data_IF_658633393569
#
_entry.id   IF_658633393569
#
_cell.length_a   1.000
_cell.length_b   1.000
_cell.length_c   1.000
_cell.angle_alpha   90.00
_cell.angle_beta   90.00
_cell.angle_gamma   90.00
#
_symmetry.space_group_name_H-M   'P 1'
#
loop_
_entity.id
_entity.type
_entity.pdbx_description
1 polymer ?
#
# COMPACT_ATOMS: atom_id res chain seq x y z
N UNK A 1 -15.41 12.64 6.03
CA UNK A 1 -16.36 13.32 4.94
C UNK A 1 -16.92 12.13 3.79
N UNK A 2 -16.28 11.40 3.51
CA UNK A 2 -17.38 9.84 2.58
C UNK A 2 -18.26 9.55 3.89
N UNK A 3 -17.87 9.31 4.71
CA UNK A 3 -19.29 8.73 6.20
C UNK A 3 -20.47 9.59 6.05
N UNK A 4 -19.85 11.10 5.71
CA UNK A 4 -21.23 12.21 5.60
C UNK A 4 -21.66 12.05 4.35
N UNK A 5 -21.35 11.96 3.37
CA UNK A 5 -21.83 11.89 2.17
C UNK A 5 -22.35 10.97 2.13
N UNK A 6 -22.47 9.33 2.81
CA UNK A 6 -22.75 8.43 2.78
C UNK A 6 -24.30 8.56 3.77
N UNK A 7 -24.19 9.30 4.77
CA UNK A 7 -25.34 9.52 5.57
C UNK A 7 -26.17 9.73 4.96
N UNK A 8 -26.33 11.09 3.83
CA UNK A 8 -26.90 12.10 3.41
C UNK A 8 -27.40 11.60 2.07
N UNK A 9 -27.01 10.00 1.42
CA UNK A 9 -27.21 9.48 0.57
C UNK A 9 -28.37 8.49 0.86
N UNK A 10 -28.34 7.61 2.05
CA UNK A 10 -29.28 6.85 2.78
C UNK A 10 -30.10 7.97 3.44
N UNK A 11 -30.08 8.66 4.31
CA UNK A 11 -30.80 9.22 5.11
C UNK A 11 -31.83 10.24 4.19
N UNK A 12 -31.28 11.26 3.28
CA UNK A 12 -31.74 12.11 2.95
C UNK A 12 -31.88 13.48 3.24
N UNK A 13 -32.69 14.53 3.39
CA UNK A 13 -32.61 15.86 3.77
C UNK A 13 -32.40 15.67 5.66
N UNK A 14 -32.00 16.18 6.09
CA UNK A 14 -31.39 16.63 7.70
C UNK A 14 -33.04 16.76 8.11
N UNK A 15 -32.90 16.09 9.30
CA UNK A 15 -34.23 15.92 10.30
C UNK A 15 -33.45 16.19 11.62
N UNK A 16 -33.71 17.47 12.47
CA UNK A 16 -32.65 17.69 13.59
C UNK A 16 -33.22 16.95 14.44
N UNK A 17 -34.79 16.26 14.56
CA UNK A 17 -34.77 15.25 15.73
C UNK A 17 -34.68 14.00 15.43
N UNK A 18 -34.50 13.52 14.48
CA UNK A 18 -33.95 12.39 13.97
C UNK A 18 -32.53 12.01 13.66
N UNK A 19 -31.75 12.91 13.05
CA UNK A 19 -30.07 13.00 12.92
C UNK A 19 -29.64 13.37 14.27
N UNK A 20 -29.33 13.08 14.77
CA UNK A 20 -28.65 13.73 16.09
C UNK A 20 -27.41 12.80 16.26
N UNK A 21 -26.54 13.68 17.11
CA UNK A 21 -25.18 13.25 17.98
C UNK A 21 -25.42 11.43 18.18
N UNK A 22 -26.49 11.56 19.12
CA UNK A 22 -26.82 10.41 19.66
C UNK A 22 -27.22 8.80 18.55
N UNK A 23 -27.99 8.99 17.38
CA UNK A 23 -28.26 8.45 16.38
C UNK A 23 -26.61 7.98 15.80
N UNK A 24 -25.94 8.69 15.29
CA UNK A 24 -25.04 8.87 14.37
C UNK A 24 -23.68 8.05 15.52
N UNK A 25 -23.79 8.24 16.74
CA UNK A 25 -23.08 7.20 17.51
C UNK A 25 -23.39 5.60 17.14
N UNK A 26 -24.51 5.31 17.60
CA UNK A 26 -25.15 4.37 17.81
C UNK A 26 -25.21 3.58 16.45
N UNK A 27 -24.98 4.16 15.32
CA UNK A 27 -24.75 3.83 13.80
C UNK A 27 -23.59 4.07 13.12
N UNK A 28 -22.61 4.09 13.68
CA UNK A 28 -20.89 4.64 13.56
C UNK A 28 -20.72 3.46 12.17
N UNK A 29 -21.01 2.29 12.57
CA UNK A 29 -20.41 0.75 11.70
C UNK A 29 -21.10 0.80 10.03
N UNK A 30 -22.03 1.82 10.23
CA UNK A 30 -23.16 1.88 8.74
C UNK A 30 -22.10 3.03 7.80
N UNK A 31 -21.29 4.06 8.68
CA UNK A 31 -20.88 4.95 8.08
C UNK A 31 -19.49 5.55 8.19
N UNK A 32 -18.71 4.60 9.10
CA UNK A 32 -17.20 4.41 9.30
C UNK A 32 -16.57 3.60 9.43
N UNK A 33 -15.31 3.00 8.74
CA UNK A 33 -14.57 2.33 9.02
C UNK A 33 -13.85 1.59 10.71
N UNK A 34 -14.02 0.60 11.17
CA UNK A 34 -13.56 0.35 12.40
C UNK A 34 -12.68 1.33 12.89
N UNK A 35 -11.53 1.42 12.48
CA UNK A 35 -10.21 2.62 12.70
C UNK A 35 -10.78 4.22 13.05
N UNK A 36 -12.10 4.75 12.54
CA UNK A 36 -12.38 6.20 12.30
C UNK A 36 -13.60 5.84 13.26
N UNK A 37 -14.17 5.40 14.39
CA UNK A 37 -15.12 4.57 14.97
C UNK A 37 -14.36 5.03 16.31
N UNK A 38 -15.14 5.69 17.10
CA UNK A 38 -14.86 6.07 18.71
C UNK A 38 -14.78 4.56 19.30
N UNK A 39 -13.71 4.83 19.86
CA UNK A 39 -13.26 3.79 20.68
C UNK A 39 -14.29 3.47 21.79
N UNK A 40 -14.41 1.63 22.94
CA UNK A 40 -14.98 1.42 23.29
C UNK A 40 -15.14 2.40 24.91
N UNK A 41 -14.12 3.13 25.23
CA UNK A 41 -14.80 4.00 26.26
C UNK A 41 -15.40 5.28 25.89
N UNK A 42 -15.36 5.83 24.74
CA UNK A 42 -15.99 6.64 24.06
C UNK A 42 -17.85 7.03 24.65
N UNK A 43 -18.02 5.43 24.87
CA UNK A 43 -19.25 5.43 25.33
C UNK A 43 -19.86 5.90 26.60
N UNK A 44 -19.21 5.90 27.40
CA UNK A 44 -19.26 6.45 28.90
C UNK A 44 -19.08 7.99 28.31
N UNK A 45 -18.78 8.74 27.53
CA UNK A 45 -18.57 10.05 27.56
C UNK A 45 -19.97 11.25 27.03
N UNK A 46 -20.39 12.17 26.90
CA UNK A 46 -21.60 12.70 26.35
C UNK A 46 -21.39 12.33 24.93
N UNK A 47 -22.51 12.06 24.03
CA UNK A 47 -23.06 12.55 22.54
C UNK A 47 -22.28 13.79 22.08
N UNK A 48 -21.58 13.71 21.33
CA UNK A 48 -21.40 14.92 20.36
C UNK A 48 -20.11 15.74 20.58
N UNK A 49 -19.68 15.57 21.53
CA UNK A 49 -18.21 16.24 21.76
C UNK A 49 -17.51 16.63 20.76
N UNK A 50 -17.36 17.52 20.51
CA UNK A 50 -16.52 18.55 19.12
C UNK A 50 -15.18 18.20 18.69
N UNK A 51 -15.48 17.25 17.55
CA UNK A 51 -14.25 16.54 16.73
C UNK A 51 -14.83 14.92 17.22
N UNK A 52 -15.57 14.68 17.82
CA UNK A 52 -15.66 13.26 18.08
C UNK A 52 -16.06 12.87 16.59
N UNK A 53 -16.16 11.69 16.04
CA UNK A 53 -16.63 10.89 14.82
C UNK A 53 -18.06 11.27 14.75
N UNK A 54 -19.30 10.94 15.15
CA UNK A 54 -20.38 11.14 15.46
C UNK A 54 -20.67 12.90 15.48
N UNK A 55 -19.92 13.57 15.63
CA UNK A 55 -19.99 14.97 16.22
C UNK A 55 -19.82 15.43 14.11
N UNK A 56 -18.33 14.88 13.73
CA UNK A 56 -18.38 15.17 12.16
C UNK A 56 -19.05 14.78 11.57
N UNK A 57 -19.98 13.45 11.22
CA UNK A 57 -20.95 12.85 11.12
C UNK A 57 -21.90 13.77 10.63
N UNK A 58 -22.46 14.52 11.64
CA UNK A 58 -23.64 15.18 12.13
C UNK A 58 -23.27 16.65 11.09
N UNK A 59 -22.25 16.86 11.70
CA UNK A 59 -22.38 18.58 10.82
C UNK A 59 -21.88 18.18 9.20
N UNK A 60 -21.73 17.13 9.07
CA UNK A 60 -21.92 16.44 7.28
C UNK A 60 -23.31 16.58 7.45
N UNK A 61 -24.00 16.03 7.96
CA UNK A 61 -25.45 15.59 7.56
C UNK A 61 -26.43 17.07 7.76
N UNK A 62 -25.75 17.79 8.29
CA UNK A 62 -26.73 19.43 8.43
C UNK A 62 -25.98 20.15 7.62
N UNK A 63 -25.30 20.16 6.57
CA UNK A 63 -24.93 21.11 5.44
C UNK A 63 -26.08 20.49 4.84
N UNK A 64 -26.23 22.11 3.85
CA UNK A 64 -27.82 21.79 3.09
C UNK A 64 -27.91 20.98 2.22
N UNK A 65 -29.34 20.90 1.83
CA UNK A 65 -29.55 19.85 0.81
C UNK A 65 -28.75 19.98 -1.04
N UNK A 66 -27.43 20.06 -0.87
CA UNK A 66 -26.67 20.93 -1.98
C UNK A 66 -27.25 20.06 -3.31
N UNK A 67 -27.24 19.01 -3.63
CA UNK A 67 -27.17 18.11 -4.92
C UNK A 67 -28.27 16.58 -4.52
N UNK A 68 -28.85 16.61 -5.38
CA UNK A 68 -30.22 15.11 -5.82
C UNK A 68 -28.40 13.61 -5.41
N UNK A 69 -29.61 13.23 -4.64
CA UNK A 69 -28.92 11.54 -4.35
C UNK A 69 -27.92 11.38 -5.50
N UNK A 70 -28.37 11.42 -6.56
CA UNK A 70 -27.17 11.04 -7.79
C UNK A 70 -26.27 11.80 -7.49
N UNK A 71 -26.08 13.26 -7.57
CA UNK A 71 -24.71 14.07 -7.48
C UNK A 71 -23.86 13.48 -6.27
N UNK A 72 -24.99 13.58 -5.14
CA UNK A 72 -24.02 12.68 -4.02
C UNK A 72 -23.34 11.53 -4.41
N UNK A 73 -23.79 10.41 -4.99
CA UNK A 73 -23.15 9.43 -5.32
C UNK A 73 -21.46 9.72 -6.38
N UNK A 74 -22.30 10.22 -7.45
CA UNK A 74 -20.92 11.18 -8.25
C UNK A 74 -19.82 11.55 -7.06
N UNK A 75 -20.36 12.60 -6.29
CA UNK A 75 -18.94 13.14 -5.51
C UNK A 75 -18.31 11.79 -4.68
N UNK A 76 -18.97 11.21 -3.94
CA UNK A 76 -18.59 10.10 -3.02
C UNK A 76 -17.63 9.06 -3.74
N UNK A 77 -18.27 8.86 -5.20
CA UNK A 77 -17.12 8.08 -6.40
C UNK A 77 -16.14 8.68 -6.81
N UNK A 78 -16.13 10.00 -6.53
CA UNK A 78 -15.10 11.00 -6.97
C UNK A 78 -13.99 10.85 -6.03
N UNK A 79 -14.47 11.02 -4.67
CA UNK A 79 -13.48 10.91 -3.50
C UNK A 79 -12.79 9.64 -3.36
N UNK A 80 -13.62 8.44 -3.42
CA UNK A 80 -13.19 6.87 -3.31
C UNK A 80 -12.27 6.71 -4.10
N UNK A 81 -12.21 7.38 -5.80
CA UNK A 81 -11.22 7.20 -6.76
C UNK A 81 -9.65 8.03 -6.40
N UNK A 82 -9.65 8.97 -5.58
CA UNK A 82 -8.55 9.46 -5.30
C UNK A 82 -8.41 8.64 -3.79
N UNK A 83 -8.58 7.45 -3.64
CA UNK A 83 -7.79 6.55 -2.41
C UNK A 83 -7.35 5.44 -3.23
N UNK A 84 -5.52 5.38 -2.68
CA UNK A 84 -5.26 4.98 -3.43
C UNK A 84 -4.98 3.29 -4.02
N UNK A 85 -5.84 2.57 -2.87
CA UNK A 85 -6.16 1.52 -3.33
C UNK A 85 -7.78 1.21 -3.70
N UNK A 86 -8.08 2.10 -4.23
CA UNK A 86 -9.51 2.08 -4.88
C UNK A 86 -9.46 1.16 -6.01
N UNK A 87 -10.15 0.11 -6.55
CA UNK A 87 -10.16 -0.64 -7.06
C UNK A 87 -9.14 -1.79 -7.34
N UNK A 88 -8.80 -1.75 -6.02
CA UNK A 88 -7.75 -3.17 -5.90
C UNK A 88 -7.91 -4.91 -5.66
N UNK A 89 -7.56 -5.46 -5.78
CA UNK A 89 -7.88 -6.80 -5.66
C UNK A 89 -6.65 -6.62 -4.40
N UNK A 90 -7.60 -7.04 -3.12
CA UNK A 90 -6.55 -7.80 -1.63
C UNK A 90 -6.68 -9.26 -1.25
N UNK A 91 -4.89 -9.22 -1.13
CA UNK A 91 -4.35 -10.83 -0.86
C UNK A 91 -3.94 -10.65 0.62
N UNK A 92 -3.67 -11.75 1.44
CA UNK A 92 -2.86 -12.14 2.52
C UNK A 92 -1.55 -12.55 2.29
N UNK A 93 -0.57 -12.13 2.82
CA UNK A 93 0.43 -12.34 2.94
C UNK A 93 1.42 -12.13 4.61
N UNK A 94 2.51 -11.80 4.46
CA UNK A 94 2.68 -11.77 5.55
C UNK A 94 4.69 -11.41 5.31
N UNK A 95 5.05 -10.49 6.33
CA UNK A 95 6.23 -9.67 6.30
C UNK A 95 7.64 -10.17 6.94
N UNK A 96 8.43 -10.39 7.14
CA UNK A 96 9.95 -10.62 8.11
C UNK A 96 9.70 -9.24 9.44
N UNK A 97 9.43 -9.61 10.80
CA UNK A 97 9.72 -8.11 11.89
C UNK A 97 10.70 -7.39 11.71
N UNK A 98 10.77 -6.29 11.16
CA UNK A 98 12.28 -5.76 11.88
C UNK A 98 12.66 -5.99 12.77
N UNK A 99 13.88 -6.57 13.41
CA UNK A 99 14.57 -6.79 14.39
C UNK A 99 15.08 -5.53 15.20
N UNK A 100 14.22 -4.95 15.97
CA UNK A 100 14.31 -3.35 16.87
C UNK A 100 14.93 -3.63 18.11
N UNK A 101 14.67 -4.76 18.86
CA UNK A 101 15.12 -4.84 20.10
C UNK A 101 15.84 -6.15 20.14
N UNK A 102 16.63 -6.50 21.68
CA UNK A 102 17.12 -7.96 22.05
C UNK A 102 15.95 -9.02 22.37
N UNK A 103 14.96 -8.28 22.88
CA UNK A 103 13.35 -9.13 22.91
C UNK A 103 12.74 -9.64 21.73
N UNK A 104 13.02 -9.37 20.58
CA UNK A 104 12.72 -9.92 19.00
C UNK A 104 13.77 -10.92 18.89
N UNK A 105 14.69 -11.32 19.67
CA UNK A 105 15.29 -12.58 18.93
C UNK A 105 14.60 -13.81 20.12
N UNK A 106 13.66 -13.71 20.84
CA UNK A 106 13.24 -14.94 21.18
C UNK A 106 11.43 -14.90 21.10
N UNK A 107 11.07 -14.08 20.21
CA UNK A 107 9.92 -14.35 19.22
C UNK A 107 9.64 -13.25 17.92
N UNK A 108 10.27 -14.39 16.91
CA UNK A 108 10.21 -13.76 15.50
C UNK A 108 8.80 -14.56 15.28
N UNK A 109 7.96 -13.69 15.04
CA UNK A 109 6.93 -13.80 14.36
C UNK A 109 6.69 -13.04 12.93
N UNK A 110 6.32 -13.58 12.06
CA UNK A 110 6.11 -12.95 10.88
C UNK A 110 4.81 -11.58 11.04
N UNK A 111 5.08 -10.54 10.17
CA UNK A 111 3.53 -9.55 10.50
C UNK A 111 3.15 -10.13 9.64
N UNK A 112 1.54 -9.94 9.50
CA UNK A 112 0.60 -10.46 8.61
C UNK A 112 0.42 -9.07 7.52
N UNK A 113 -0.19 -9.35 6.69
CA UNK A 113 -0.47 -7.92 6.01
C UNK A 113 -1.33 -8.13 4.62
N UNK A 114 -2.13 -6.98 4.38
CA UNK A 114 -2.41 -6.87 2.96
C UNK A 114 -1.80 -6.57 1.76
N UNK A 115 -1.65 -7.06 0.69
CA UNK A 115 -1.34 -6.64 -0.36
C UNK A 115 -2.44 -6.59 -1.30
N UNK A 116 -2.86 -4.86 -1.85
CA UNK A 116 -3.60 -4.54 -2.49
C UNK A 116 -2.70 -4.21 -4.01
N UNK A 117 -3.18 -4.43 -4.96
CA UNK A 117 -2.88 -4.74 -6.09
C UNK A 117 -3.48 -3.91 -6.99
N UNK A 118 -3.63 -2.96 -7.92
CA UNK A 118 -4.31 -1.91 -9.09
C UNK A 118 -3.73 -1.74 -10.14
N UNK A 119 -4.54 -1.23 -10.49
CA UNK A 119 -3.91 -0.39 -12.32
C UNK A 119 -3.15 0.39 -11.89
N UNK A 120 -2.60 0.93 -10.50
CA UNK A 120 -1.59 2.01 -10.29
C UNK A 120 -0.25 1.57 -9.74
N UNK A 121 -0.49 0.49 -8.76
CA UNK A 121 0.48 -0.01 -8.47
C UNK A 121 0.19 -1.36 -7.25
N UNK A 122 0.93 -1.53 -6.41
CA UNK A 122 1.11 -2.28 -5.59
C UNK A 122 1.33 -1.46 -3.95
N UNK A 123 0.56 -1.89 -2.94
CA UNK A 123 0.40 -1.51 -1.76
C UNK A 123 0.63 -2.76 -0.45
N UNK A 124 1.46 -2.47 0.25
CA UNK A 124 1.17 -3.02 1.33
C UNK A 124 0.82 -2.78 2.42
N UNK A 125 -0.19 -3.40 3.32
CA UNK A 125 -0.60 -2.86 4.54
C UNK A 125 -0.95 -3.47 5.42
N UNK A 126 -0.54 -2.81 6.25
CA UNK A 126 -0.48 -3.88 8.12
C UNK A 126 -2.48 -3.39 8.42
N UNK A 127 -3.08 -4.25 8.34
CA UNK A 127 -4.77 -4.46 8.15
C UNK A 127 -5.12 -3.98 10.02
N UNK A 128 -4.29 -4.32 10.63
CA UNK A 128 -4.19 -3.97 12.48
C UNK A 128 -4.43 -2.99 13.03
N UNK A 129 -3.21 -2.41 12.29
CA UNK A 129 -3.05 -1.07 12.54
C UNK A 129 -3.86 0.29 11.18
N UNK A 130 -4.33 -0.62 10.72
CA UNK A 130 -5.54 -0.05 8.95
C UNK A 130 -4.55 1.23 8.54
N UNK A 131 -3.04 0.79 8.44
CA UNK A 131 -2.17 1.52 7.90
C UNK A 131 -1.50 1.54 6.67
N UNK A 132 -0.89 1.87 5.71
CA UNK A 132 -0.48 1.62 5.02
C UNK A 132 0.47 2.12 5.17
N UNK A 133 1.81 0.48 4.62
CA UNK A 133 3.60 0.34 5.43
C UNK A 133 4.21 0.74 3.98
N UNK A 134 3.90 0.55 2.50
CA UNK A 134 4.41 0.84 1.39
C UNK A 134 4.02 1.27 0.24
N UNK A 135 3.97 1.92 -0.90
CA UNK A 135 2.79 1.82 -1.81
C UNK A 135 3.78 2.13 -2.80
N UNK A 136 4.04 1.60 -3.96
CA UNK A 136 4.93 1.22 -5.00
C UNK A 136 3.95 1.33 -6.55
N UNK A 137 4.29 2.76 -7.28
CA UNK A 137 3.53 2.77 -8.23
C UNK A 137 4.62 1.81 -9.59
N UNK A 138 4.23 1.68 -10.26
CA UNK A 138 4.45 0.82 -11.46
C UNK A 138 5.65 0.97 -12.21
N UNK A 139 5.81 2.68 -11.91
CA UNK A 139 7.17 3.57 -12.61
C UNK A 139 8.11 3.62 -11.62
N UNK A 140 7.70 2.81 -10.25
CA UNK A 140 8.94 2.64 -9.28
C UNK A 140 9.18 1.52 -9.05
N UNK A 141 8.48 0.22 -9.34
CA UNK A 141 8.35 -0.90 -8.90
C UNK A 141 9.37 -1.88 -9.80
N UNK A 142 10.01 -2.90 -9.42
CA UNK A 142 10.91 -4.14 -10.06
C UNK A 142 10.38 -4.91 -9.22
N UNK A 143 9.55 -6.20 -9.46
CA UNK A 143 9.12 -7.16 -8.93
C UNK A 143 9.91 -8.63 -9.31
N UNK A 144 9.70 -9.64 -8.46
CA UNK A 144 9.49 -11.01 -9.16
C UNK A 144 8.66 -11.88 -8.18
N UNK A 145 8.63 -13.20 -8.37
CA UNK A 145 8.40 -14.47 -7.45
C UNK A 145 9.43 -15.50 -7.57
N UNK A 146 8.98 -15.53 -5.99
CA UNK A 146 10.16 -16.92 -5.94
C UNK A 146 9.02 -18.21 -5.51
N UNK A 147 9.07 -19.43 -5.98
CA UNK A 147 8.45 -20.39 -5.09
C UNK A 147 9.42 -21.30 -4.59
N UNK A 148 9.31 -21.79 -3.57
CA UNK A 148 10.14 -22.59 -2.83
C UNK A 148 10.43 -23.83 -3.41
N UNK A 149 12.12 -24.16 -3.47
CA UNK A 149 12.82 -25.50 -3.81
C UNK A 149 12.22 -26.66 -3.28
N UNK A 150 11.65 -26.41 -1.68
CA UNK A 150 10.92 -27.48 -1.33
C UNK A 150 9.51 -27.76 -0.60
N UNK A 151 8.88 -28.76 -0.86
CA UNK A 151 7.47 -28.92 -1.08
C UNK A 151 6.82 -29.17 0.59
N UNK A 152 7.83 -28.54 1.71
CA UNK A 152 7.41 -28.37 2.81
C UNK A 152 6.41 -26.99 2.89
N UNK A 153 5.20 -27.35 3.54
CA UNK A 153 4.35 -26.79 3.63
C UNK A 153 4.37 -25.72 4.15
N UNK A 154 5.22 -25.75 5.29
CA UNK A 154 6.06 -24.24 5.96
C UNK A 154 6.55 -23.31 5.12
N UNK A 155 6.75 -23.81 4.02
CA UNK A 155 8.13 -22.83 2.58
C UNK A 155 6.97 -21.98 2.34
N UNK A 156 6.69 -20.86 2.36
CA UNK A 156 5.85 -20.32 1.37
C UNK A 156 6.25 -19.62 0.22
N UNK A 157 5.45 -19.24 -0.99
CA UNK A 157 6.01 -18.66 -2.17
C UNK A 157 5.82 -17.06 -2.09
N UNK A 158 6.85 -16.19 -2.32
CA UNK A 158 7.34 -14.81 -1.71
C UNK A 158 6.73 -14.10 -3.23
N UNK A 159 6.69 -12.88 -3.13
CA UNK A 159 6.81 -12.11 -3.94
C UNK A 159 7.88 -11.10 -3.55
N UNK A 160 8.71 -10.84 -4.25
CA UNK A 160 9.96 -9.50 -4.03
C UNK A 160 9.79 -8.36 -4.86
N UNK A 161 9.53 -6.92 -3.67
CA UNK A 161 9.19 -5.75 -4.24
C UNK A 161 10.28 -5.01 -3.90
N UNK A 162 11.44 -4.64 -5.35
CA UNK A 162 12.43 -3.62 -5.31
C UNK A 162 11.70 -2.37 -5.84
N UNK A 163 12.53 -1.62 -4.62
CA UNK A 163 12.46 0.26 -5.87
C UNK A 163 13.48 0.89 -5.32
N UNK A 164 13.25 2.06 -5.39
CA UNK A 164 15.01 2.90 -5.63
C UNK A 164 14.30 3.81 -3.98
N UNK A 165 15.82 4.40 -3.04
CA UNK A 165 15.30 5.42 -2.59
C UNK A 165 16.49 5.99 -2.29
N UNK A 166 16.31 7.04 -1.91
CA UNK A 166 17.37 7.80 -1.60
C UNK A 166 17.82 8.28 0.06
N UNK A 167 18.90 7.53 0.14
CA UNK A 167 19.45 7.75 2.05
C UNK A 167 20.58 8.21 2.06
N UNK A 168 20.40 9.33 2.98
CA UNK A 168 21.86 10.14 3.35
C UNK A 168 22.76 10.47 1.84
N UNK A 169 21.62 11.18 0.82
CA UNK A 169 22.24 11.54 0.29
C UNK A 169 22.39 10.92 -1.08
N UNK A 170 22.78 9.59 -0.84
CA UNK A 170 23.05 8.18 -1.89
C UNK A 170 21.51 7.74 -2.43
N UNK A 171 22.05 7.41 -3.69
CA UNK A 171 20.37 6.16 -4.12
C UNK A 171 20.96 4.74 -3.80
N UNK A 172 20.23 4.04 -3.08
CA UNK A 172 19.97 2.75 -2.68
C UNK A 172 18.58 1.85 -3.74
N UNK A 173 18.95 0.35 -3.64
CA UNK A 173 17.45 -0.23 -3.82
C UNK A 173 17.51 -0.92 -2.20
N UNK A 174 15.85 -0.98 -2.46
CA UNK A 174 15.63 -1.56 -1.01
C UNK A 174 14.49 -2.57 -1.36
N UNK A 175 14.64 -4.28 -1.44
CA UNK A 175 13.89 -5.02 -1.63
C UNK A 175 12.90 -5.74 0.39
N UNK A 176 11.60 -5.75 -0.23
CA UNK A 176 10.81 -6.16 0.80
C UNK A 176 10.45 -7.61 0.21
N UNK A 177 10.49 -8.68 1.08
CA UNK A 177 10.33 -10.12 0.76
C UNK A 177 8.44 -10.12 1.23
N UNK A 178 7.82 -10.64 0.39
CA UNK A 178 6.40 -11.00 0.83
C UNK A 178 5.72 -12.38 0.87
N UNK A 179 5.83 -12.99 1.99
CA UNK A 179 5.23 -14.43 2.12
C UNK A 179 4.32 -14.77 1.78
N UNK A 180 3.71 -15.14 0.76
CA UNK A 180 2.36 -15.40 0.84
C UNK A 180 1.82 -16.83 -0.38
N UNK A 181 0.75 -17.46 0.33
CA UNK A 181 0.45 -18.69 -0.57
C UNK A 181 -0.58 -18.27 -1.98
N UNK A 182 -0.72 -17.25 -1.74
CA UNK A 182 -1.43 -16.10 -2.95
C UNK A 182 -0.58 -15.39 -3.91
N UNK A 183 1.09 -15.72 -3.63
CA UNK A 183 2.14 -14.93 -4.34
C UNK A 183 1.83 -15.03 -5.88
N UNK A 184 1.57 -16.26 -6.38
CA UNK A 184 1.14 -16.30 -7.77
C UNK A 184 0.40 -15.43 -8.92
N UNK A 185 -0.86 -15.59 -7.63
CA UNK A 185 -2.12 -14.76 -8.38
C UNK A 185 -1.25 -12.94 -8.20
N UNK A 186 -0.74 -12.87 -7.49
CA UNK A 186 -0.49 -11.13 -6.96
C UNK A 186 0.63 -10.86 -8.23
N UNK A 187 1.26 -11.90 -8.76
CA UNK A 187 2.73 -11.57 -9.72
C UNK A 187 1.92 -11.63 -10.95
N UNK A 188 0.88 -12.84 -11.31
CA UNK A 188 0.10 -12.30 -12.57
C UNK A 188 -0.90 -11.51 -12.79
N UNK A 189 -1.41 -10.52 -11.66
CA UNK A 189 -1.95 -9.37 -11.63
C UNK A 189 -1.20 -8.31 -11.74
N UNK A 190 0.27 -8.11 -11.41
CA UNK A 190 1.02 -7.12 -11.49
C UNK A 190 1.49 -7.12 -12.97
N UNK A 191 1.95 -8.02 -13.34
CA UNK A 191 2.16 -8.51 -14.54
C UNK A 191 1.14 -7.66 -15.69
N UNK A 192 0.08 -8.32 -15.37
CA UNK A 192 -0.67 -7.81 -16.64
C UNK A 192 -1.60 -6.01 -16.81
N UNK A 193 -1.36 -5.48 -14.56
CA UNK A 193 -1.22 -4.04 -14.86
C UNK A 193 -0.22 -3.07 -15.14
N UNK A 194 1.14 -3.80 -14.70
CA UNK A 194 2.21 -2.93 -15.22
C UNK A 194 2.67 -3.30 -16.69
N UNK A 195 1.77 -4.56 -17.49
CA UNK A 195 1.89 -4.47 -19.22
C UNK A 195 1.43 -3.15 -19.70
N UNK A 196 -0.12 -3.44 -19.33
CA UNK A 196 -0.97 -2.59 -19.69
C UNK A 196 -0.68 -0.80 -19.55
N UNK A 197 0.15 -0.56 -18.09
CA UNK A 197 0.95 0.82 -17.71
C UNK A 197 1.60 1.14 -18.84
N UNK A 198 2.72 -0.11 -19.10
CA UNK A 198 3.95 0.36 -20.22
C UNK A 198 3.37 0.62 -21.43
N UNK A 199 2.32 -0.38 -22.27
CA UNK A 199 1.58 -0.07 -23.53
C UNK A 199 1.05 1.07 -23.69
N UNK A 200 0.52 1.91 -22.42
CA UNK A 200 -0.07 3.48 -22.03
C UNK A 200 1.04 4.23 -22.57
N UNK A 201 2.48 4.22 -21.94
CA UNK A 201 3.20 5.20 -22.64
C UNK A 201 4.04 4.47 -23.74
N UNK A 202 3.12 3.69 -24.68
CA UNK A 202 3.99 3.82 -25.94
C UNK A 202 5.04 2.75 -26.02
N UNK A 203 5.06 1.92 -25.00
CA UNK A 203 6.41 0.96 -24.71
C UNK A 203 5.60 -0.31 -25.49
N UNK A 204 6.06 -0.81 -27.14
CA UNK A 204 5.39 -2.16 -27.30
C UNK A 204 6.33 -3.59 -26.85
N UNK A 205 5.86 -4.07 -26.12
CA UNK A 205 6.51 -5.29 -25.65
C UNK A 205 7.24 -6.22 -26.61
N UNK A 206 7.86 -7.25 -26.34
CA UNK A 206 8.23 -7.85 -24.95
C UNK A 206 9.95 -8.65 -24.85
N UNK A 207 10.40 -8.64 -23.88
CA UNK A 207 11.80 -9.82 -23.97
C UNK A 207 11.85 -10.40 -22.59
N UNK A 208 11.87 -11.53 -22.47
CA UNK A 208 12.36 -12.21 -21.04
C UNK A 208 13.79 -11.14 -20.85
N UNK A 209 13.26 -11.17 -19.54
CA UNK A 209 14.87 -9.98 -18.92
C UNK A 209 14.93 -9.10 -19.93
N UNK A 210 14.41 -7.96 -19.15
CA UNK A 210 14.33 -6.49 -19.47
C UNK A 210 15.81 -6.21 -18.73
N UNK A 211 16.33 -5.89 -19.52
CA UNK A 211 18.24 -5.50 -19.25
C UNK A 211 17.47 -4.27 -19.51
N UNK A 212 17.65 -3.25 -18.81
CA UNK A 212 17.72 -2.09 -18.67
C UNK A 212 18.95 -1.69 -19.28
N UNK A 213 19.22 -1.57 -20.83
CA UNK A 213 20.41 -0.83 -21.58
C UNK A 213 20.29 0.41 -20.63
N UNK A 214 21.28 0.34 -19.66
CA UNK A 214 21.48 1.92 -19.58
C UNK A 214 23.25 2.50 -19.94
N UNK A 215 22.77 2.71 -21.30
CA UNK A 215 24.06 3.30 -22.05
C UNK A 215 23.99 4.84 -22.48
N UNK A 216 24.48 5.21 -21.25
CA UNK A 216 24.18 6.94 -21.33
C UNK A 216 25.77 7.54 -21.23
N UNK A 217 26.48 7.34 -22.64
CA UNK A 217 28.11 7.61 -23.04
C UNK A 217 27.88 9.50 -22.77
N UNK A 218 27.45 9.69 -22.07
CA UNK A 218 27.37 11.59 -21.45
C UNK A 218 26.59 11.05 -19.78
N UNK A 219 28.07 11.31 -19.06
CA UNK A 219 27.13 11.27 -17.89
C UNK A 219 26.12 12.01 -16.98
N UNK A 220 25.00 11.53 -17.27
CA UNK A 220 23.98 12.17 -16.60
C UNK A 220 22.68 11.29 -16.58
N UNK A 221 22.52 10.23 -15.98
CA UNK A 221 21.53 9.54 -15.61
C UNK A 221 19.98 10.51 -15.99
N UNK A 222 19.30 10.14 -17.07
CA UNK A 222 17.97 10.90 -16.70
C UNK A 222 17.12 10.05 -16.44
N UNK A 223 16.85 9.47 -15.41
CA UNK A 223 15.82 8.64 -15.20
C UNK A 223 14.53 9.11 -14.87
N UNK A 224 13.69 9.14 -15.19
CA UNK A 224 12.08 10.39 -14.56
C UNK A 224 12.31 10.56 -12.96
N UNK A 225 12.24 12.10 -13.52
CA UNK A 225 12.34 12.49 -11.91
C UNK A 225 11.89 12.06 -11.09
N UNK A 226 12.82 11.71 -10.43
CA UNK A 226 12.71 11.75 -8.50
C UNK A 226 12.19 13.15 -7.93
N UNK A 227 11.23 14.16 -8.44
CA UNK A 227 10.53 15.42 -8.51
C UNK A 227 9.70 15.85 -8.99
N UNK A 228 8.27 14.55 -9.09
CA UNK A 228 7.13 15.40 -8.42
C UNK A 228 6.43 14.85 -7.65
N UNK A 229 6.62 15.99 -6.73
CA UNK A 229 6.30 15.79 -4.86
C UNK A 229 4.90 16.10 -4.96
N UNK A 230 4.27 15.70 -6.20
CA UNK A 230 2.75 16.38 -5.82
C UNK A 230 0.88 15.26 -6.54
N UNK A 231 1.93 14.48 -6.78
CA UNK A 231 1.01 12.88 -7.27
C UNK A 231 0.48 12.60 -5.90
N UNK A 232 -0.84 13.14 -5.80
CA UNK A 232 -1.31 12.50 -4.01
C UNK A 232 -1.26 11.00 -4.05
N UNK A 233 -0.99 9.88 -4.58
CA UNK A 233 -0.67 8.32 -4.62
C UNK A 233 0.99 8.32 -4.02
N UNK A 234 1.96 9.22 -4.37
CA UNK A 234 2.60 9.60 -3.96
C UNK A 234 3.32 9.60 -2.50
N UNK A 235 2.19 10.37 -1.71
CA UNK A 235 2.15 10.85 -0.47
C UNK A 235 1.79 9.90 0.28
N UNK A 236 1.88 8.67 -0.04
CA UNK A 236 1.49 7.75 0.96
C UNK A 236 2.22 6.67 1.57
N UNK A 237 2.40 6.91 2.55
CA UNK A 237 3.41 6.55 3.71
C UNK A 237 4.28 5.54 3.56
N UNK A 238 5.69 5.60 3.07
CA UNK A 238 6.47 4.67 2.74
C UNK A 238 7.12 4.63 4.72
N UNK A 239 6.75 3.63 5.65
CA UNK A 239 7.26 3.21 6.55
C UNK A 239 8.12 2.58 6.56
N UNK A 240 8.91 2.76 6.24
CA UNK A 240 10.25 1.80 5.48
C UNK A 240 11.04 1.46 7.03
N UNK A 241 11.35 1.97 7.86
CA UNK A 241 11.71 1.70 9.45
C UNK A 241 11.03 0.49 9.94
N UNK A 242 9.69 0.51 9.42
CA UNK A 242 8.82 -0.66 9.80
C UNK A 242 8.73 -1.60 9.39
N UNK A 243 9.58 -1.89 8.25
CA UNK A 243 9.95 -3.20 7.08
C UNK A 243 11.22 -3.11 7.51
N UNK A 244 11.37 -5.17 7.38
CA UNK A 244 12.21 -5.96 6.76
C UNK A 244 12.93 -5.63 5.21
N UNK A 245 13.98 -4.80 5.43
CA UNK A 245 14.28 -4.90 3.48
C UNK A 245 16.09 -4.94 3.68
N UNK A 246 16.24 -5.88 2.45
CA UNK A 246 17.11 -5.47 2.17
C UNK A 246 17.88 -4.28 1.00
N UNK A 247 19.23 -4.08 1.50
CA UNK A 247 19.20 -3.00 1.15
C UNK A 247 20.54 -3.09 0.17
N UNK A 248 20.56 -2.79 -0.90
CA UNK A 248 21.69 -2.77 -2.09
C UNK A 248 22.15 -1.53 -2.62
N UNK A 249 23.46 -1.35 -2.70
CA UNK A 249 24.09 -0.32 -3.34
C UNK A 249 24.09 -0.19 -5.03
N UNK A 250 24.39 1.25 -6.29
CA UNK A 250 24.20 0.87 -7.06
C UNK A 250 24.78 0.19 -8.05
N UNK A 251 25.68 -0.80 -7.08
CA UNK A 251 25.99 -1.95 -8.09
C UNK A 251 25.25 -3.28 -7.87
N UNK A 252 24.31 -3.16 -7.34
CA UNK A 252 24.32 -4.74 -6.66
C UNK A 252 24.33 -5.31 -5.30
N UNK A 253 25.46 -4.67 -5.04
CA UNK A 253 25.91 -5.14 -3.82
C UNK A 253 25.31 -5.26 -2.64
N UNK A 254 25.20 -5.97 -1.78
CA UNK A 254 24.21 -6.08 -0.55
C UNK A 254 25.25 -4.88 0.59
N UNK A 255 24.40 -4.03 0.86
CA UNK A 255 24.75 -2.71 2.43
C UNK A 255 24.50 -3.38 3.28
N UNK A 256 23.56 -4.06 3.52
CA UNK A 256 22.74 -4.48 4.60
C UNK A 256 21.12 -4.67 4.72
N UNK A 257 20.42 -5.35 5.80
CA UNK A 257 19.35 -5.84 5.68
C UNK A 257 18.71 -6.53 6.88
N UNK A 258 17.37 -6.34 7.06
CA UNK A 258 16.90 -7.66 7.69
C UNK A 258 16.12 -8.64 7.15
N UNK A 259 16.54 -9.98 7.52
CA UNK A 259 16.13 -11.30 6.67
C UNK A 259 17.79 -12.23 6.45
N UNK A 260 17.11 -13.46 6.33
CA UNK A 260 18.46 -14.17 5.91
C UNK A 260 18.93 -14.36 4.75
N UNK A 261 19.41 -13.22 3.58
CA UNK A 261 19.75 -12.77 2.57
C UNK A 261 21.24 -13.40 1.91
N UNK A 262 21.62 -14.16 3.22
CA UNK A 262 23.12 -14.74 3.61
C UNK A 262 23.19 -16.09 3.91
N UNK A 263 21.96 -16.72 3.26
CA UNK A 263 22.54 -18.30 3.34
C UNK A 263 21.66 -19.51 2.62
N UNK A 264 22.06 -19.24 0.96
CA UNK A 264 22.67 -20.54 0.57
C UNK A 264 23.08 -19.98 -0.90
N UNK A 265 23.95 -20.47 -1.28
CA UNK A 265 25.32 -20.72 -2.47
C UNK A 265 24.21 -21.22 -3.87
N UNK A 266 22.99 -22.38 -3.41
CA UNK A 266 22.49 -22.74 -4.55
C UNK A 266 21.38 -22.05 -5.00
N UNK A 267 21.08 -21.15 -4.55
CA UNK A 267 19.66 -20.88 -5.64
C UNK A 267 20.48 -19.11 -6.56
N UNK A 268 20.13 -19.60 -7.93
CA UNK A 268 20.60 -18.16 -8.92
C UNK A 268 20.09 -16.80 -8.09
N UNK A 269 21.33 -16.21 -7.62
CA UNK A 269 20.68 -14.53 -7.54
C UNK A 269 19.32 -14.29 -8.37
N UNK A 270 18.22 -13.74 -7.68
CA UNK A 270 16.97 -13.52 -8.41
C UNK A 270 18.05 -12.31 -9.99
N UNK A 271 17.85 -12.79 -11.01
CA UNK A 271 18.38 -12.23 -11.89
C UNK A 271 18.62 -10.62 -12.38
N UNK A 272 17.84 -9.74 -11.38
CA UNK A 272 17.33 -8.16 -11.06
C UNK A 272 17.73 -7.32 -9.63
N UNK A 273 18.50 -8.50 -9.13
CA UNK A 273 19.31 -7.84 -7.69
C UNK A 273 20.81 -7.01 -8.25
N UNK A 274 20.79 -7.44 -9.35
CA UNK A 274 21.85 -6.61 -9.57
C UNK A 274 21.11 -5.68 -10.88
N UNK A 275 21.30 -4.40 -11.48
CA UNK A 275 20.82 -3.60 -12.43
C UNK A 275 21.52 -4.36 -13.82
N UNK A 276 21.04 -5.25 -14.32
CA UNK A 276 21.39 -5.44 -15.37
C UNK A 276 22.16 -4.52 -16.38
N UNK A 277 23.35 -4.90 -16.74
CA UNK A 277 24.23 -3.43 -17.61
C UNK A 277 23.43 -2.83 -18.27
#
# INVERSE_FOLDING_TARGET
MLGGLQARIQLGPYDPHRHTARFFRAQQDKYLPKHARSGRWAALLPAGRKGSPEARLLEQAQRPPAAPPRKLRHKYLAHTRTLPTYGAAFFQGQIEQPVRSLTSLLTHEDIPVLVAVNSNGVYVIDDTESTVLLGLLYEELSWDFGIPSDDNEDCLPCLFLQFMVVENGLRVSKILQVFSKQAMMMDTLIEHFAGDYRKRLGQETPSDHANYDYHSDSGSISLPPLSRPDSPQRRLANKLSRLALATHDGRGNLLGGAGDWNTDLNYPRPSWILPKH
#
